data_IF_532793222262
#
_entry.id   IF_532793222262
#
_cell.length_a   1.000
_cell.length_b   1.000
_cell.length_c   1.000
_cell.angle_alpha   90.00
_cell.angle_beta   90.00
_cell.angle_gamma   90.00
#
_symmetry.space_group_name_H-M   'P 1'
#
loop_
_entity.id
_entity.type
_entity.pdbx_description
1 polymer ?
#
# COMPACT_ATOMS: atom_id res chain seq x y z
N UNK A 1 0.89 35.64 21.09
CA UNK A 1 0.87 34.10 20.77
C UNK A 1 -0.01 33.66 20.86
N UNK A 2 -1.05 33.22 20.39
CA UNK A 2 -1.67 31.70 20.80
C UNK A 2 -1.13 30.30 21.46
N UNK A 3 -1.64 30.19 22.69
CA UNK A 3 -1.20 28.72 22.92
C UNK A 3 -1.58 27.67 22.30
N UNK A 4 -0.38 27.14 21.83
CA UNK A 4 -0.77 25.22 21.06
C UNK A 4 -1.44 24.47 21.52
N UNK A 5 -2.66 24.29 21.55
CA UNK A 5 -3.11 23.13 21.98
C UNK A 5 -2.10 21.71 22.26
N UNK A 6 -2.73 20.71 23.19
CA UNK A 6 -2.07 19.60 23.45
C UNK A 6 -1.71 19.07 21.72
N UNK A 7 -2.54 18.75 21.13
CA UNK A 7 -2.57 17.59 19.89
C UNK A 7 -1.17 18.57 18.46
N UNK A 8 -1.60 20.10 18.61
CA UNK A 8 -0.50 20.91 17.61
C UNK A 8 1.04 20.58 18.21
N UNK A 9 1.23 20.52 19.59
CA UNK A 9 2.19 20.66 20.34
C UNK A 9 2.58 19.16 19.92
N UNK A 10 1.96 17.94 20.26
CA UNK A 10 2.52 16.70 20.58
C UNK A 10 2.76 16.61 18.89
N UNK A 11 2.10 16.95 17.82
CA UNK A 11 2.28 17.14 16.54
C UNK A 11 4.15 17.73 16.13
N UNK A 12 4.39 18.60 16.36
CA UNK A 12 5.50 19.71 16.62
C UNK A 12 6.48 18.38 17.08
N UNK A 13 6.50 18.14 18.88
CA UNK A 13 7.24 17.42 18.93
C UNK A 13 7.65 15.82 18.49
N UNK A 14 6.62 15.54 17.64
CA UNK A 14 6.80 14.39 16.95
C UNK A 14 7.47 15.00 15.70
N UNK A 15 7.41 15.83 14.86
CA UNK A 15 8.16 16.27 13.46
C UNK A 15 9.28 16.49 14.07
N UNK A 16 9.69 17.21 15.09
CA UNK A 16 11.43 17.20 15.86
C UNK A 16 11.71 15.99 15.82
N UNK A 17 11.23 15.00 16.66
CA UNK A 17 12.33 13.43 16.77
C UNK A 17 11.92 12.80 15.35
N UNK A 18 11.15 12.59 14.29
CA UNK A 18 11.31 12.55 13.13
C UNK A 18 12.75 13.00 12.42
N UNK A 19 12.90 13.97 12.29
CA UNK A 19 13.92 15.05 11.83
C UNK A 19 14.95 14.55 12.60
N UNK A 20 15.15 14.41 13.71
CA UNK A 20 16.27 14.12 14.68
C UNK A 20 16.81 12.92 14.28
N UNK A 21 15.89 12.06 14.03
CA UNK A 21 15.98 10.37 14.11
C UNK A 21 16.63 10.36 12.57
N UNK A 22 15.98 11.27 11.59
CA UNK A 22 16.51 11.28 9.97
C UNK A 22 18.17 11.18 9.90
N UNK A 23 18.55 12.33 10.97
CA UNK A 23 20.02 12.86 10.62
C UNK A 23 20.71 11.55 11.45
N UNK A 24 20.05 11.00 12.69
CA UNK A 24 20.78 10.05 13.35
C UNK A 24 21.20 8.67 12.45
N UNK A 25 19.92 8.33 12.14
CA UNK A 25 19.92 7.06 11.33
C UNK A 25 21.08 7.10 10.03
N UNK A 26 21.04 8.47 9.16
CA UNK A 26 21.47 8.84 8.32
C UNK A 26 23.57 8.43 8.79
N UNK A 27 23.52 9.53 9.73
CA UNK A 27 25.38 9.07 10.57
C UNK A 27 25.39 7.60 10.74
N UNK A 28 24.55 6.81 11.39
CA UNK A 28 25.33 6.21 12.26
C UNK A 28 24.76 4.76 11.69
N UNK A 29 23.69 4.37 10.86
CA UNK A 29 22.93 3.39 10.58
C UNK A 29 22.05 3.12 12.11
N UNK A 30 20.46 2.38 11.34
CA UNK A 30 19.89 1.99 12.74
C UNK A 30 20.55 1.04 13.51
N UNK A 31 21.05 0.24 13.16
CA UNK A 31 21.70 -0.44 14.49
C UNK A 31 22.54 0.47 15.74
N UNK A 32 23.76 1.23 15.03
CA UNK A 32 24.40 2.24 16.39
C UNK A 32 23.73 3.22 16.53
N UNK A 33 22.65 3.63 15.63
CA UNK A 33 22.12 4.87 16.25
C UNK A 33 21.14 4.65 17.86
N UNK A 34 21.65 5.92 18.75
CA UNK A 34 21.15 6.08 19.74
C UNK A 34 20.00 6.63 20.27
N UNK A 35 18.37 6.10 20.52
CA UNK A 35 17.51 7.08 21.17
C UNK A 35 17.89 8.15 22.17
N UNK A 36 18.86 8.05 22.86
CA UNK A 36 19.51 8.96 23.71
C UNK A 36 19.81 10.63 22.89
N UNK A 37 21.25 9.92 21.82
CA UNK A 37 21.00 11.29 20.88
C UNK A 37 20.00 11.60 19.69
N UNK A 38 19.20 11.10 19.45
CA UNK A 38 17.57 11.44 19.17
C UNK A 38 17.46 12.40 20.09
N UNK A 39 16.85 12.40 20.87
CA UNK A 39 16.41 13.17 21.63
C UNK A 39 17.09 14.01 22.62
N UNK A 40 17.93 14.13 22.76
CA UNK A 40 19.50 15.80 23.07
C UNK A 40 19.10 16.14 21.41
N UNK A 41 18.82 15.59 20.10
CA UNK A 41 19.10 16.52 18.59
C UNK A 41 17.95 17.24 18.85
N UNK A 42 16.52 16.50 19.49
CA UNK A 42 15.52 16.96 19.05
C UNK A 42 15.11 17.66 20.40
N UNK A 43 15.92 18.68 21.05
CA UNK A 43 15.75 19.44 22.13
C UNK A 43 14.52 18.44 23.19
N UNK A 44 14.68 17.16 22.84
CA UNK A 44 13.42 16.72 23.69
C UNK A 44 13.88 15.75 25.02
N UNK A 45 13.09 15.20 25.68
CA UNK A 45 13.74 13.97 26.60
C UNK A 45 12.80 12.88 26.09
N UNK A 46 14.12 11.84 26.86
CA UNK A 46 13.74 10.29 25.79
C UNK A 46 12.25 9.93 26.09
N UNK A 47 11.66 10.45 27.49
CA UNK A 47 10.50 10.09 27.96
C UNK A 47 9.98 10.65 26.72
N UNK A 48 10.08 11.71 25.81
CA UNK A 48 9.03 12.63 25.45
C UNK A 48 9.34 11.86 23.69
N UNK A 49 10.11 11.17 23.66
CA UNK A 49 10.77 10.25 22.22
C UNK A 49 9.44 9.30 22.40
N UNK A 50 9.92 8.70 23.39
CA UNK A 50 8.48 7.21 23.70
C UNK A 50 7.24 7.63 23.54
N UNK A 51 6.53 9.14 23.79
CA UNK A 51 5.58 9.44 24.08
C UNK A 51 4.65 9.45 22.67
N UNK A 52 5.33 9.78 21.27
CA UNK A 52 5.77 10.26 20.13
C UNK A 52 5.75 8.56 19.42
N UNK A 53 6.46 7.53 19.76
CA UNK A 53 6.76 6.44 18.83
C UNK A 53 7.24 5.22 20.09
N UNK A 54 6.32 4.32 19.64
CA UNK A 54 6.27 3.34 20.58
C UNK A 54 7.72 2.43 20.78
N UNK A 55 8.81 2.73 20.10
CA UNK A 55 9.79 1.96 19.95
C UNK A 55 11.26 2.90 18.83
N UNK A 56 12.12 2.18 18.89
CA UNK A 56 13.11 2.64 17.93
C UNK A 56 12.78 2.25 16.55
N UNK A 57 12.50 1.16 16.44
CA UNK A 57 11.96 0.35 15.52
C UNK A 57 10.33 1.08 14.77
N UNK A 58 9.75 1.55 15.10
CA UNK A 58 8.75 2.18 14.66
C UNK A 58 9.24 3.53 14.21
N UNK A 59 9.95 4.27 14.72
CA UNK A 59 10.29 5.45 14.78
C UNK A 59 11.43 5.19 13.52
N UNK A 60 11.98 4.17 12.77
CA UNK A 60 13.16 3.81 11.90
C UNK A 60 12.00 4.05 10.68
N UNK A 61 10.49 3.14 11.08
CA UNK A 61 9.37 2.58 9.72
C UNK A 61 9.29 3.71 9.81
N UNK A 62 8.94 4.95 10.09
CA UNK A 62 8.08 6.24 9.86
C UNK A 62 9.56 7.14 9.30
N UNK A 63 11.04 7.21 9.62
CA UNK A 63 12.07 7.87 8.79
C UNK A 63 11.90 7.52 7.34
N UNK A 64 12.05 5.94 7.22
CA UNK A 64 11.93 5.49 5.65
C UNK A 64 10.68 6.08 5.12
N UNK A 65 9.36 5.67 5.67
CA UNK A 65 7.92 6.24 4.85
C UNK A 65 8.20 7.31 4.78
N UNK A 66 8.75 8.99 5.65
CA UNK A 66 8.54 10.01 5.12
C UNK A 66 9.51 10.39 3.68
N UNK A 67 10.82 9.54 4.08
CA UNK A 67 11.76 9.58 3.11
C UNK A 67 11.09 9.40 1.96
N UNK A 68 10.52 8.12 1.55
CA UNK A 68 9.76 7.63 0.30
C UNK A 68 8.98 8.47 -0.48
N UNK A 69 8.31 9.00 0.61
CA UNK A 69 7.54 9.89 0.36
C UNK A 69 7.45 11.15 -0.03
N UNK A 70 8.79 11.99 0.35
CA UNK A 70 9.19 12.91 -0.33
C UNK A 70 10.16 12.82 -1.73
N UNK A 71 10.68 11.14 -1.70
CA UNK A 71 12.06 11.14 -2.94
C UNK A 71 10.99 12.08 -4.32
N UNK A 72 11.98 12.92 -4.84
CA UNK A 72 11.67 13.17 -6.01
C UNK A 72 11.17 12.22 -6.96
N UNK A 73 9.75 12.65 -7.66
CA UNK A 73 9.33 11.73 -8.78
C UNK A 73 10.15 12.36 -10.08
N UNK A 74 11.37 11.85 -10.61
CA UNK A 74 11.47 12.41 -11.87
C UNK A 74 11.14 11.79 -12.98
N UNK A 75 10.25 12.48 -13.44
CA UNK A 75 9.78 11.78 -14.66
C UNK A 75 10.78 11.41 -15.96
N UNK A 76 10.17 10.00 -16.40
CA UNK A 76 10.84 8.89 -17.12
C UNK A 76 10.94 9.89 -18.69
N UNK A 77 12.03 9.62 -19.15
CA UNK A 77 12.50 10.77 -20.78
C UNK A 77 11.53 9.77 -21.98
N UNK A 78 11.69 8.60 -21.21
CA UNK A 78 10.15 8.01 -22.20
C UNK A 78 9.39 7.02 -21.30
N UNK A 79 8.58 7.06 -20.67
CA UNK A 79 7.61 6.04 -20.03
C UNK A 79 7.50 4.94 -20.84
N UNK A 80 7.78 3.21 -20.27
CA UNK A 80 7.40 1.87 -21.27
C UNK A 80 5.85 1.77 -22.21
N UNK A 81 5.82 1.91 -23.13
CA UNK A 81 4.76 1.47 -23.51
C UNK A 81 4.04 0.49 -23.97
N UNK A 82 4.80 -0.59 -23.75
CA UNK A 82 4.47 -2.11 -23.11
C UNK A 82 4.51 -2.53 -22.06
N UNK A 83 4.41 -4.12 -21.66
CA UNK A 83 4.84 -4.19 -20.26
C UNK A 83 5.98 -5.08 -20.00
N UNK A 84 6.51 -5.50 -21.17
CA UNK A 84 8.41 -5.55 -21.33
C UNK A 84 9.09 -4.09 -20.82
N UNK A 85 8.45 -2.96 -21.83
CA UNK A 85 9.62 -1.76 -21.34
C UNK A 85 8.99 -1.41 -20.59
N UNK A 86 7.30 -1.24 -19.51
CA UNK A 86 7.43 -1.14 -18.19
C UNK A 86 7.93 -1.79 -17.17
N UNK A 87 8.33 -3.43 -17.44
CA UNK A 87 8.60 -4.17 -16.31
C UNK A 87 10.52 -3.34 -16.03
N UNK A 88 11.34 -3.47 -17.48
CA UNK A 88 12.59 -3.16 -18.04
C UNK A 88 12.37 -1.66 -16.99
N UNK A 89 11.65 -0.66 -16.93
CA UNK A 89 11.82 0.70 -17.19
C UNK A 89 11.69 0.67 -15.03
N UNK A 90 10.67 -0.18 -14.80
CA UNK A 90 10.46 -0.30 -13.34
C UNK A 90 11.79 -1.14 -12.57
N UNK A 91 12.33 -1.90 -13.04
CA UNK A 91 13.33 -2.68 -12.54
C UNK A 91 14.38 -1.79 -12.39
N UNK A 92 14.99 -0.60 -13.51
CA UNK A 92 15.77 0.26 -13.78
C UNK A 92 15.35 1.12 -12.53
N UNK A 93 14.38 1.75 -12.00
CA UNK A 93 13.76 2.37 -11.34
C UNK A 93 14.08 2.02 -9.43
N UNK A 94 13.61 0.74 -9.82
CA UNK A 94 14.01 -0.34 -8.61
C UNK A 94 15.53 -0.18 -8.43
N UNK A 95 16.37 -0.51 -9.34
CA UNK A 95 17.88 -1.23 -8.62
C UNK A 95 18.37 0.34 -9.03
N UNK A 96 17.89 1.46 -9.05
CA UNK A 96 18.50 2.87 -8.97
C UNK A 96 18.88 3.09 -7.21
N UNK A 97 17.92 2.80 -6.63
CA UNK A 97 17.97 2.78 -5.19
C UNK A 97 19.28 1.68 -4.18
N UNK A 98 19.85 0.55 -5.27
CA UNK A 98 20.58 -0.11 -4.74
C UNK A 98 21.79 0.31 -4.40
N UNK A 99 22.49 0.16 -3.03
CA UNK A 99 23.88 0.50 -3.46
C UNK A 99 24.82 -0.45 -3.84
N UNK A 100 24.78 0.70 -5.18
CA UNK A 100 26.09 0.42 -5.90
C UNK A 100 27.67 0.01 -5.89
N UNK A 101 28.44 -0.97 -5.95
CA UNK A 101 29.84 -0.77 -5.50
C UNK A 101 30.88 0.12 -5.48
N UNK A 102 30.67 1.18 -6.67
CA UNK A 102 31.33 2.57 -7.12
C UNK A 102 30.82 3.58 -6.74
N UNK A 103 29.41 3.73 -6.04
CA UNK A 103 29.42 5.34 -5.53
C UNK A 103 30.07 5.73 -4.47
N UNK A 104 30.93 6.91 -5.10
CA UNK A 104 31.47 7.68 -3.97
C UNK A 104 30.06 8.61 -3.02
N UNK A 105 29.03 7.77 -2.82
CA UNK A 105 28.26 8.00 -2.11
C UNK A 105 28.07 8.69 -1.03
N UNK A 106 27.67 9.10 0.15
CA UNK A 106 27.71 9.37 1.23
C UNK A 106 27.61 8.06 1.97
N UNK A 107 28.54 7.30 3.07
CA UNK A 107 27.95 6.46 3.37
C UNK A 107 26.59 5.82 4.39
N UNK A 108 26.56 7.02 4.63
CA UNK A 108 24.84 6.90 5.51
C UNK A 108 23.37 6.46 5.12
N UNK A 109 23.07 6.67 3.46
CA UNK A 109 22.21 6.35 3.12
C UNK A 109 21.73 5.37 2.66
N UNK A 110 22.91 4.85 1.89
CA UNK A 110 22.85 3.25 1.80
C UNK A 110 22.21 2.02 3.20
N UNK A 111 22.90 2.91 4.20
CA UNK A 111 23.63 1.71 5.53
C UNK A 111 21.93 2.03 6.22
N UNK A 112 20.71 2.64 5.75
CA UNK A 112 19.60 2.97 6.57
C UNK A 112 18.76 1.91 5.84
N UNK A 113 18.71 1.81 4.29
CA UNK A 113 17.90 0.35 3.81
C UNK A 113 18.21 -1.08 4.25
N UNK A 114 19.48 -1.09 4.54
CA UNK A 114 20.15 -2.11 4.53
C UNK A 114 19.42 -3.21 5.76
N UNK A 115 18.82 -2.31 7.22
CA UNK A 115 18.22 -2.54 8.22
C UNK A 115 16.99 -3.06 7.99
N UNK A 116 16.10 -2.63 7.23
CA UNK A 116 14.81 -2.62 6.87
C UNK A 116 14.42 -3.94 6.98
N UNK A 117 14.87 -4.94 5.97
CA UNK A 117 14.18 -6.70 5.83
C UNK A 117 14.82 -7.90 7.48
N UNK A 118 15.78 -6.97 8.17
CA UNK A 118 16.54 -7.94 8.88
C UNK A 118 15.47 -7.17 10.28
N UNK A 119 14.99 -6.48 10.07
CA UNK A 119 13.87 -5.89 11.36
C UNK A 119 12.43 -6.14 11.24
N UNK A 120 12.38 -6.32 9.57
CA UNK A 120 10.66 -6.97 9.60
C UNK A 120 10.74 -8.82 9.79
N UNK A 121 12.27 -9.25 9.78
CA UNK A 121 12.26 -10.74 9.76
C UNK A 121 12.33 -11.06 11.41
N UNK A 122 12.97 -10.44 12.35
CA UNK A 122 13.06 -10.24 13.58
C UNK A 122 11.21 -10.12 14.11
N UNK A 123 10.48 -9.65 13.51
CA UNK A 123 9.22 -9.88 14.67
C UNK A 123 8.03 -10.37 13.48
N UNK A 124 7.29 -11.36 14.33
CA UNK A 124 6.48 -11.74 13.63
C UNK A 124 5.33 -11.46 13.41
N UNK A 125 4.76 -10.47 14.07
CA UNK A 125 3.69 -9.40 13.33
C UNK A 125 4.00 -8.64 11.76
N UNK A 126 5.19 -7.89 12.32
CA UNK A 126 6.09 -7.08 11.34
C UNK A 126 6.00 -7.94 9.82
N UNK A 127 6.92 -9.18 10.07
CA UNK A 127 6.99 -10.44 9.20
C UNK A 127 5.75 -10.53 7.92
N UNK A 128 4.43 -10.82 8.83
CA UNK A 128 2.73 -10.96 8.34
C UNK A 128 2.43 -10.15 7.53
N UNK A 129 2.47 -8.88 7.83
CA UNK A 129 2.08 -7.48 7.53
C UNK A 129 2.58 -7.70 6.38
N UNK A 130 4.14 -7.11 6.54
CA UNK A 130 5.30 -7.09 4.85
C UNK A 130 5.07 -8.07 4.06
N UNK A 131 4.26 -9.73 4.28
CA UNK A 131 4.31 -10.62 3.40
C UNK A 131 3.18 -9.89 2.82
N UNK A 132 1.78 -9.65 3.39
CA UNK A 132 0.22 -8.51 2.33
C UNK A 132 0.41 -7.43 1.91
N UNK A 133 1.72 -6.77 2.19
CA UNK A 133 2.45 -5.14 1.66
C UNK A 133 2.83 -5.97 0.42
N UNK A 134 3.48 -6.56 0.10
CA UNK A 134 4.13 -7.57 -0.47
C UNK A 134 3.04 -7.80 -2.27
N UNK A 135 1.73 -8.54 -1.53
CA UNK A 135 0.73 -8.83 -2.37
C UNK A 135 0.31 -7.80 -2.39
N UNK A 136 -0.30 -6.51 -2.41
CA UNK A 136 -0.96 -5.12 -2.58
C UNK A 136 0.50 -4.83 -3.89
N UNK A 137 1.77 -4.80 -3.32
CA UNK A 137 2.62 -4.28 -4.60
C UNK A 137 2.44 -4.74 -5.64
N UNK A 138 2.59 -6.26 -5.60
CA UNK A 138 2.22 -7.11 -6.84
C UNK A 138 0.91 -6.78 -7.69
N UNK A 139 -0.06 -6.43 -6.49
CA UNK A 139 -1.26 -5.88 -7.11
C UNK A 139 -1.32 -4.77 -8.10
N UNK A 140 -0.82 -3.77 -7.43
CA UNK A 140 -0.23 -2.68 -7.59
C UNK A 140 0.20 -2.22 -9.01
N UNK A 141 1.59 -3.15 -9.38
CA UNK A 141 2.25 -2.98 -9.81
C UNK A 141 1.26 -4.04 -11.61
N UNK A 142 0.84 -5.23 -11.18
CA UNK A 142 0.10 -5.90 -11.58
C UNK A 142 -1.28 -5.41 -12.67
N UNK A 143 -2.07 -4.62 -12.34
CA UNK A 143 -2.45 -3.78 -12.52
C UNK A 143 -1.94 -2.11 -13.33
N UNK A 144 -1.30 -1.87 -13.58
CA UNK A 144 -0.50 -1.26 -13.98
C UNK A 144 0.13 -1.72 -15.42
N UNK A 145 0.25 -3.01 -15.21
CA UNK A 145 0.74 -3.98 -16.29
C UNK A 145 -0.58 -4.56 -17.27
N UNK A 146 -1.38 -4.67 -16.96
CA UNK A 146 -3.05 -4.98 -17.28
C UNK A 146 -3.48 -4.09 -17.72
N UNK A 147 -3.33 -2.71 -17.40
CA UNK A 147 -3.65 -1.10 -18.22
C UNK A 147 -2.48 -1.22 -19.82
N UNK A 148 -1.60 -1.23 -19.84
CA UNK A 148 -0.69 -1.56 -21.01
C UNK A 148 -0.66 -2.35 -21.59
N UNK A 149 -1.52 -3.72 -21.55
CA UNK A 149 -1.32 -5.08 -22.21
C UNK A 149 -2.50 -4.95 -23.22
N UNK A 150 -2.97 -5.54 -24.49
CA UNK A 150 -3.77 -5.74 -25.29
C UNK A 150 -5.41 -5.85 -24.67
N UNK A 151 -6.12 -5.02 -25.22
CA UNK A 151 -7.59 -5.69 -24.79
C UNK A 151 -7.75 -7.28 -24.68
N UNK A 152 -8.20 -7.81 -23.23
CA UNK A 152 -8.46 -9.07 -23.49
C UNK A 152 -7.61 -10.05 -22.91
N UNK A 153 -6.33 -9.12 -22.45
CA UNK A 153 -5.64 -9.83 -21.68
C UNK A 153 -5.96 -10.46 -21.10
N UNK A 154 -4.87 -11.51 -19.96
CA UNK A 154 -4.94 -11.74 -18.57
C UNK A 154 -4.56 -11.23 -17.61
N UNK A 155 -4.51 -11.71 -16.08
CA UNK A 155 -4.82 -11.20 -14.75
C UNK A 155 -2.92 -11.03 -14.98
N UNK A 156 -2.10 -10.00 -14.56
CA UNK A 156 -0.73 -10.19 -14.26
C UNK A 156 -0.16 -10.16 -13.05
N UNK A 157 -0.77 -10.30 -12.16
CA UNK A 157 -0.34 -10.20 -10.80
C UNK A 157 0.73 -11.08 -10.38
N UNK A 158 0.83 -12.36 -11.37
CA UNK A 158 2.13 -13.24 -11.18
C UNK A 158 3.13 -13.13 -11.52
N UNK A 159 2.83 -11.89 -12.93
CA UNK A 159 4.12 -11.63 -13.22
C UNK A 159 4.98 -9.92 -12.42
N UNK A 160 4.06 -9.89 -12.12
CA UNK A 160 4.67 -8.82 -10.73
C UNK A 160 5.21 -9.59 -9.70
N UNK A 161 4.00 -10.51 -9.14
CA UNK A 161 4.95 -11.15 -7.91
C UNK A 161 6.82 -11.34 -8.38
N UNK A 162 6.24 -12.54 -9.67
CA UNK A 162 7.94 -12.68 -9.68
C UNK A 162 8.98 -11.56 -10.04
N UNK A 163 8.31 -10.32 -10.69
CA UNK A 163 9.42 -9.06 -10.58
C UNK A 163 10.11 -8.76 -9.63
N UNK A 164 8.81 -8.47 -8.60
CA UNK A 164 9.29 -8.17 -7.09
C UNK A 164 9.59 -9.05 -6.50
N UNK A 165 10.34 -10.25 -6.78
CA UNK A 165 10.46 -11.57 -5.95
C UNK A 165 12.18 -11.07 -6.49
N UNK A 166 12.28 -11.33 -8.10
CA UNK A 166 13.77 -10.73 -8.71
C UNK A 166 14.72 -9.96 -7.95
N UNK A 167 13.55 -8.78 -7.53
CA UNK A 167 14.21 -7.32 -7.26
C UNK A 167 14.78 -7.57 -6.06
N UNK A 168 13.81 -7.89 -4.98
CA UNK A 168 14.14 -8.14 -3.95
C UNK A 168 15.10 -8.88 -3.58
N UNK A 169 15.31 -10.13 -4.64
CA UNK A 169 16.13 -11.07 -4.19
C UNK A 169 17.96 -10.96 -4.32
N UNK A 170 17.85 -9.61 -5.95
CA UNK A 170 18.84 -9.13 -6.60
C UNK A 170 19.09 -8.10 -5.10
N UNK A 171 18.41 -7.32 -5.16
CA UNK A 171 18.81 -6.04 -3.74
C UNK A 171 19.68 -6.77 -2.57
N UNK A 172 18.93 -8.27 -1.83
CA UNK A 172 19.80 -8.67 -0.57
C UNK A 172 20.99 -9.17 -1.23
N UNK A 173 21.09 -9.95 -2.69
CA UNK A 173 22.33 -10.30 -2.21
C UNK A 173 23.71 -9.21 -3.13
N UNK A 174 23.30 -8.26 -3.50
CA UNK A 174 24.10 -7.01 -3.55
C UNK A 174 24.54 -6.45 -2.42
N UNK A 175 23.36 -7.07 -1.77
CA UNK A 175 23.74 -6.30 0.03
C UNK A 175 25.13 -7.35 0.79
N UNK A 176 24.77 -8.59 0.24
CA UNK A 176 25.23 -9.61 0.92
C UNK A 176 26.59 -10.06 0.15
N UNK A 177 26.79 -9.56 -1.22
CA UNK A 177 27.52 -10.11 -1.96
C UNK A 177 27.89 -8.47 -3.22
N UNK A 178 28.48 -7.81 -2.62
CA UNK A 178 28.75 -6.36 -3.42
C UNK A 178 29.71 -6.77 -4.80
N UNK A 179 28.95 -6.23 -5.99
CA UNK A 179 29.82 -6.60 -6.91
C UNK A 179 29.26 -8.06 -7.99
N UNK A 180 28.29 -8.98 -7.11
CA UNK A 180 27.87 -9.95 -7.61
C UNK A 180 27.15 -9.75 -8.73
N UNK A 181 26.00 -8.98 -8.35
CA UNK A 181 24.71 -8.79 -9.47
C UNK A 181 24.78 -7.35 -10.04
N UNK A 182 24.52 -7.72 -11.37
CA UNK A 182 24.90 -6.49 -12.16
C UNK A 182 23.44 -6.30 -12.40
N UNK A 183 23.00 -4.93 -12.27
CA UNK A 183 21.81 -4.26 -12.57
C UNK A 183 21.00 -4.66 -13.91
N UNK A 184 22.12 -4.48 -15.00
CA UNK A 184 21.53 -4.55 -16.35
C UNK A 184 21.29 -5.90 -16.50
N UNK A 185 21.70 -7.19 -16.12
CA UNK A 185 20.96 -8.39 -16.15
C UNK A 185 19.72 -8.91 -15.31
N UNK A 186 19.59 -7.46 -14.08
CA UNK A 186 18.12 -8.58 -13.28
C UNK A 186 17.34 -7.48 -13.85
N UNK A 187 17.52 -6.17 -15.20
CA UNK A 187 16.25 -5.58 -15.63
C UNK A 187 16.07 -6.22 -16.89
N UNK A 188 17.07 -7.01 -17.87
CA UNK A 188 16.77 -7.39 -18.38
C UNK A 188 16.24 -8.85 -17.89
N UNK A 189 16.19 -9.68 -16.92
CA UNK A 189 15.50 -10.90 -16.43
C UNK A 189 14.18 -10.17 -16.32
N UNK A 190 13.90 -9.34 -15.76
CA UNK A 190 12.54 -8.39 -15.68
C UNK A 190 11.84 -8.05 -17.07
N UNK A 191 12.34 -7.87 -18.00
CA UNK A 191 12.15 -7.37 -19.13
C UNK A 191 11.19 -8.85 -19.66
N UNK A 192 11.87 -10.38 -19.45
CA UNK A 192 11.41 -11.47 -20.45
C UNK A 192 10.36 -12.19 -18.97
N UNK A 193 10.10 -11.35 -18.29
CA UNK A 193 8.85 -12.18 -17.50
C UNK A 193 7.76 -12.22 -18.22
N UNK A 194 7.04 -10.60 -19.27
CA UNK A 194 6.06 -10.60 -20.06
C UNK A 194 5.96 -11.93 -20.71
N UNK A 195 4.94 -12.77 -20.81
CA UNK A 195 4.08 -13.71 -21.18
C UNK A 195 4.35 -15.01 -20.56
N UNK A 196 5.35 -14.85 -19.75
CA UNK A 196 6.11 -16.16 -18.78
C UNK A 196 4.41 -16.50 -18.30
N UNK A 197 3.54 -16.15 -17.97
CA UNK A 197 2.50 -16.80 -17.41
C UNK A 197 1.33 -16.12 -18.08
N UNK A 198 0.81 -17.12 -18.99
CA UNK A 198 -0.11 -16.73 -19.92
C UNK A 198 -1.67 -17.10 -19.51
N UNK A 199 -1.32 -17.81 -18.77
CA UNK A 199 -2.69 -18.33 -17.99
C UNK A 199 -2.69 -18.36 -16.37
N UNK A 200 -2.54 -16.84 -16.42
CA UNK A 200 -2.74 -16.60 -15.04
C UNK A 200 -4.18 -15.95 -15.01
N UNK A 201 -4.64 -17.09 -14.72
CA UNK A 201 -6.47 -16.51 -14.52
C UNK A 201 -7.00 -16.65 -13.08
N UNK A 202 -7.53 -15.10 -12.96
CA UNK A 202 -8.16 -14.97 -10.88
C UNK A 202 -9.39 -16.56 -10.97
N UNK A 203 -8.77 -17.10 -9.94
CA UNK A 203 -9.96 -18.16 -9.88
C UNK A 203 -11.18 -17.33 -8.62
N UNK A 204 -12.10 -17.44 -9.13
CA UNK A 204 -13.60 -16.80 -8.81
C UNK A 204 -13.91 -17.67 -7.30
N UNK A 205 -14.41 -17.37 -6.59
CA UNK A 205 -14.48 -17.78 -5.39
C UNK A 205 -15.77 -18.52 -5.04
N UNK A 206 -15.64 -19.83 -4.48
CA UNK A 206 -17.05 -20.40 -4.63
C UNK A 206 -17.87 -20.21 -3.51
N UNK A 207 -17.44 -19.55 -2.50
CA UNK A 207 -18.90 -19.59 -1.36
C UNK A 207 -18.36 -18.04 -0.77
N UNK A 208 -18.64 -16.73 -1.48
CA UNK A 208 -18.28 -15.42 -0.72
C UNK A 208 -19.94 -15.91 0.36
N UNK A 209 -19.14 -14.93 1.26
CA UNK A 209 -20.10 -14.54 2.54
C UNK A 209 -21.63 -13.93 2.22
N UNK A 210 -22.59 -14.60 3.12
CA UNK A 210 -23.78 -13.40 3.17
C UNK A 210 -23.75 -11.49 2.93
N UNK A 211 -24.09 -11.27 2.46
CA UNK A 211 -24.08 -9.90 1.96
C UNK A 211 -25.66 -8.90 3.00
N UNK A 212 -25.01 -7.91 3.23
CA UNK A 212 -26.21 -7.57 4.58
C UNK A 212 -26.41 -6.60 3.81
N UNK A 213 -28.14 -6.38 2.91
CA UNK A 213 -28.18 -4.72 2.49
C UNK A 213 -28.52 -4.07 3.19
N UNK A 214 -28.18 -2.81 3.21
CA UNK A 214 -28.79 -1.37 3.95
C UNK A 214 -29.09 -0.27 3.03
N UNK A 215 -29.06 0.85 3.74
CA UNK A 215 -28.99 2.12 2.89
C UNK A 215 -29.24 3.21 4.25
N UNK A 216 -27.60 3.32 4.49
CA UNK A 216 -27.18 4.24 5.70
C UNK A 216 -26.49 5.29 4.65
N UNK A 217 -26.36 6.68 4.89
CA UNK A 217 -25.91 7.68 5.11
C UNK A 217 -24.33 7.79 4.89
N UNK A 218 -23.59 7.60 4.28
CA UNK A 218 -22.07 7.80 3.90
C UNK A 218 -21.08 9.00 3.97
N UNK A 219 -20.52 9.52 4.80
CA UNK A 219 -20.00 10.62 5.82
C UNK A 219 -18.22 10.46 5.85
N UNK A 220 -17.69 10.57 4.55
CA UNK A 220 -16.06 9.81 4.89
C UNK A 220 -15.64 10.83 5.79
N UNK A 221 -14.89 10.26 6.81
CA UNK A 221 -13.49 11.28 7.12
C UNK A 221 -12.68 11.72 5.56
N UNK A 222 -11.48 12.83 6.06
CA UNK A 222 -10.22 12.93 5.35
C UNK A 222 -9.48 11.64 5.55
N UNK A 223 -8.47 11.61 4.83
CA UNK A 223 -7.74 10.97 4.54
C UNK A 223 -6.90 11.10 2.95
N UNK A 224 -5.66 10.54 3.25
CA UNK A 224 -4.89 10.53 1.75
C UNK A 224 -4.54 9.08 1.65
N UNK A 225 -4.32 9.17 0.44
CA UNK A 225 -4.17 8.23 -0.85
C UNK A 225 -2.87 7.89 -0.94
N UNK A 226 -2.12 6.87 -0.45
CA UNK A 226 -1.08 6.92 -0.72
C UNK A 226 -0.58 6.32 -1.95
N UNK A 227 -0.98 5.83 -2.85
CA UNK A 227 -1.24 5.30 -3.65
C UNK A 227 -0.95 6.55 -5.09
N UNK A 228 -1.92 7.16 -5.19
CA UNK A 228 -1.81 8.57 -5.60
C UNK A 228 -0.60 10.41 -4.73
N UNK A 229 -0.69 9.43 -3.75
CA UNK A 229 0.10 10.60 -2.95
C UNK A 229 -0.80 12.12 -2.79
N UNK A 230 -2.17 12.01 -2.61
CA UNK A 230 -3.05 12.67 -3.08
C UNK A 230 -4.29 12.55 -1.92
N UNK A 231 -5.01 13.19 -1.53
CA UNK A 231 -6.03 13.31 -0.86
C UNK A 231 -7.31 11.77 -1.65
N UNK A 232 -7.50 11.24 -0.56
CA UNK A 232 -8.40 9.97 -0.94
C UNK A 232 -9.54 10.58 -1.39
N UNK A 233 -10.42 9.98 -2.50
CA UNK A 233 -12.08 10.30 -2.72
C UNK A 233 -12.63 9.23 -1.95
N UNK A 234 -13.03 9.01 -1.27
CA UNK A 234 -13.61 8.36 -0.07
C UNK A 234 -15.13 8.05 -0.23
N UNK A 235 -15.66 9.41 -1.11
CA UNK A 235 -17.26 9.84 -1.31
C UNK A 235 -17.73 9.01 -2.67
N UNK A 236 -16.40 8.83 -3.96
CA UNK A 236 -16.87 8.19 -4.78
C UNK A 236 -17.73 6.40 -4.86
N UNK A 237 -18.36 6.40 -5.89
CA UNK A 237 -19.31 5.54 -6.00
C UNK A 237 -18.24 4.03 -6.19
N UNK A 238 -18.19 2.72 -5.44
CA UNK A 238 -17.63 1.56 -5.65
C UNK A 238 -17.61 1.11 -4.15
N UNK A 239 -16.07 0.11 -4.25
CA UNK A 239 -16.25 -0.14 -2.46
C UNK A 239 -14.86 -0.14 -1.52
N UNK A 240 -15.97 0.69 -0.45
CA UNK A 240 -14.60 0.31 0.74
C UNK A 240 -13.95 -0.66 1.73
N UNK A 241 -12.94 -1.28 1.63
CA UNK A 241 -12.65 -2.61 2.03
C UNK A 241 -11.96 -2.00 3.68
N UNK A 242 -12.34 -1.96 4.96
CA UNK A 242 -11.49 -2.09 5.96
C UNK A 242 -10.68 -2.86 6.11
N UNK A 243 -9.32 -3.33 6.29
CA UNK A 243 -8.54 -4.35 6.33
C UNK A 243 -7.64 -4.38 7.17
N UNK A 244 -7.78 -5.46 7.75
CA UNK A 244 -6.10 -5.43 8.75
C UNK A 244 -5.14 -5.57 7.99
N UNK A 245 -3.22 -5.44 8.45
CA UNK A 245 -2.40 -5.32 8.12
C UNK A 245 -2.51 -6.99 7.50
N UNK A 246 -2.96 -7.91 8.27
CA UNK A 246 -2.33 -9.15 8.19
C UNK A 246 -3.55 -9.83 6.92
N UNK A 247 -4.49 -9.05 6.40
CA UNK A 247 -5.42 -9.48 5.44
C UNK A 247 -5.17 -8.42 3.82
N UNK A 248 -4.20 -8.07 3.84
CA UNK A 248 -4.52 -6.62 2.90
C UNK A 248 -4.42 -7.81 1.66
N UNK A 249 -4.10 -8.78 1.12
CA UNK A 249 -4.25 -9.63 0.29
C UNK A 249 -5.97 -9.66 -0.34
N UNK A 250 -7.05 -9.45 0.04
CA UNK A 250 -8.13 -9.51 0.30
C UNK A 250 -8.49 -8.29 -0.91
N UNK A 251 -7.66 -7.16 -1.07
CA UNK A 251 -7.52 -6.03 -1.89
C UNK A 251 -7.67 -6.73 -2.98
N UNK A 252 -7.39 -7.67 -3.53
CA UNK A 252 -7.53 -8.25 -5.24
C UNK A 252 -8.63 -8.54 -5.12
N UNK A 253 -9.26 -9.48 -4.06
CA UNK A 253 -10.23 -9.88 -4.70
C UNK A 253 -11.71 -8.69 -4.76
N UNK A 254 -11.53 -7.56 -3.76
CA UNK A 254 -12.85 -6.49 -4.08
C UNK A 254 -12.29 -6.05 -6.07
N UNK A 255 -11.01 -6.12 -6.50
CA UNK A 255 -10.46 -5.71 -7.55
C UNK A 255 -11.48 -6.71 -8.55
N UNK A 256 -11.45 -7.48 -8.78
CA UNK A 256 -11.57 -8.64 -9.28
C UNK A 256 -13.02 -8.99 -9.66
N UNK A 257 -13.72 -8.51 -8.43
CA UNK A 257 -15.36 -8.37 -8.55
C UNK A 257 -16.19 -6.87 -9.03
N UNK A 258 -14.92 -5.83 -8.69
CA UNK A 258 -15.53 -4.39 -8.64
C UNK A 258 -16.29 -4.39 -10.18
N UNK A 259 -16.86 -3.56 -10.53
CA UNK A 259 -17.63 -3.18 -11.55
C UNK A 259 -17.16 -1.89 -12.81
N UNK A 260 -17.09 -2.27 -13.30
CA UNK A 260 -16.66 -0.89 -14.58
C UNK A 260 -17.00 0.06 -14.01
N UNK A 261 -15.73 1.12 -13.60
CA UNK A 261 -16.16 2.57 -13.21
C UNK A 261 -15.75 2.50 -11.57
N UNK A 262 -16.06 1.34 -10.91
CA UNK A 262 -15.95 1.30 -9.50
C UNK A 262 -14.72 2.00 -8.62
N UNK A 263 -14.77 2.64 -7.78
CA UNK A 263 -13.54 3.03 -7.02
C UNK A 263 -13.18 2.20 -6.13
N UNK A 264 -12.36 1.17 -5.57
CA UNK A 264 -11.74 0.36 -5.05
C UNK A 264 -10.97 0.95 -3.81
N UNK A 265 -11.16 0.91 -2.49
CA UNK A 265 -10.72 1.75 -1.55
C UNK A 265 -9.97 0.26 -0.33
N UNK A 266 -9.07 0.72 -0.27
CA UNK A 266 -8.63 0.00 1.19
C UNK A 266 -8.21 1.06 2.12
N UNK A 267 -9.10 1.37 3.56
CA UNK A 267 -8.51 1.32 4.91
C UNK A 267 -7.77 0.22 5.64
N UNK A 268 -6.85 0.51 5.34
CA UNK A 268 -5.27 -0.45 6.38
C UNK A 268 -5.61 -0.18 8.04
N UNK A 269 -6.41 -1.16 8.28
CA UNK A 269 -5.61 -0.82 10.08
C UNK A 269 -4.97 -2.23 11.11
N UNK A 270 -4.98 -1.74 12.36
CA UNK A 270 -3.85 -2.90 12.99
C UNK A 270 -4.05 -2.42 14.23
N UNK A 271 -3.74 -3.52 15.41
CA UNK A 271 -3.32 -3.32 16.23
C UNK A 271 -1.90 -2.76 16.84
N UNK A 272 -0.99 -2.36 15.98
CA UNK A 272 0.18 -1.44 16.19
C UNK A 272 0.05 -0.37 14.99
N UNK A 273 -0.64 0.55 15.29
CA UNK A 273 -1.08 1.65 14.34
C UNK A 273 0.90 2.82 14.07
N UNK A 274 1.55 2.56 15.46
CA UNK A 274 2.49 3.76 15.81
C UNK A 274 3.66 2.98 14.85
N UNK A 275 3.50 1.65 14.59
CA UNK A 275 4.62 0.54 14.20
C UNK A 275 4.35 0.01 12.49
N UNK A 276 3.57 -0.37 12.85
CA UNK A 276 2.81 -0.94 11.50
C UNK A 276 2.12 -0.44 10.07
N UNK A 277 1.58 0.60 10.80
CA UNK A 277 1.63 1.79 9.26
C UNK A 277 2.50 2.44 8.90
N UNK A 278 3.20 2.93 8.95
CA UNK A 278 4.51 3.32 8.84
C UNK A 278 5.01 2.57 7.65
N UNK A 279 5.54 1.19 8.43
CA UNK A 279 5.78 0.15 7.54
C UNK A 279 4.85 0.05 5.85
N UNK A 280 3.78 0.31 5.87
CA UNK A 280 2.26 0.06 5.24
C UNK A 280 2.83 1.35 4.16
N UNK A 281 3.18 2.57 4.29
CA UNK A 281 3.38 3.58 3.93
C UNK A 281 4.83 3.66 3.39
N UNK A 282 5.83 3.38 3.80
CA UNK A 282 6.75 2.43 3.08
C UNK A 282 6.87 1.97 1.69
N UNK A 283 6.55 0.68 1.90
CA UNK A 283 6.46 -0.21 1.15
C UNK A 283 5.22 0.75 -0.54
N UNK A 284 4.28 0.43 -0.09
CA UNK A 284 3.26 2.01 -1.06
C UNK A 284 4.02 2.60 -1.56
N UNK A 285 5.06 3.47 -1.04
CA UNK A 285 5.43 5.01 -1.21
C UNK A 285 6.63 4.27 -2.24
N UNK A 286 7.52 3.37 -1.96
CA UNK A 286 8.61 2.60 -2.74
C UNK A 286 7.68 2.40 -3.86
N UNK A 287 7.32 1.43 -3.72
CA UNK A 287 6.39 1.16 -5.31
C UNK A 287 5.84 1.57 -6.52
N UNK A 288 4.79 2.58 -5.39
CA UNK A 288 4.55 3.92 -6.29
C UNK A 288 5.56 4.86 -7.02
N UNK A 289 6.35 5.20 -6.64
CA UNK A 289 7.55 6.22 -6.92
C UNK A 289 8.31 5.06 -7.99
N UNK A 290 8.55 4.10 -7.87
CA UNK A 290 8.95 2.83 -9.15
C UNK A 290 8.05 3.03 -10.25
N UNK A 291 6.45 3.06 -10.00
CA UNK A 291 5.94 2.63 -10.82
C UNK A 291 5.42 4.31 -11.72
N UNK A 292 5.41 5.22 -10.99
CA UNK A 292 5.42 6.58 -11.93
C UNK A 292 6.47 6.86 -12.93
N UNK A 293 7.46 6.01 -12.40
CA UNK A 293 9.08 6.44 -13.46
C UNK A 293 8.72 5.64 -14.55
N UNK A 294 8.07 4.23 -14.47
CA UNK A 294 7.77 3.00 -15.48
C UNK A 294 7.00 3.24 -16.42
N UNK A 295 5.26 3.72 -16.20
CA UNK A 295 4.56 3.36 -16.72
C UNK A 295 4.40 4.63 -17.28
N UNK A 296 3.06 4.94 -18.15
CA UNK A 296 2.04 6.42 -18.57
C UNK A 296 1.52 6.51 -17.51
N UNK A 297 1.31 8.11 -17.51
CA UNK A 297 -0.23 8.37 -16.13
C UNK A 297 -1.29 7.34 -16.60
N UNK A 298 -1.97 6.88 -17.85
CA UNK A 298 -2.84 6.47 -17.68
C UNK A 298 -3.11 5.19 -17.47
N UNK A 299 -1.52 3.96 -17.16
CA UNK A 299 -1.63 3.13 -16.80
C UNK A 299 -1.26 3.00 -15.49
N UNK A 300 -1.21 3.94 -14.26
CA UNK A 300 -1.68 4.18 -13.08
C UNK A 300 -2.81 3.53 -12.70
N UNK A 301 -3.18 2.39 -11.43
CA UNK A 301 -4.30 1.87 -10.72
C UNK A 301 -4.62 3.16 -10.18
N UNK A 302 -6.12 2.79 -10.63
CA UNK A 302 -7.14 3.76 -9.86
C UNK A 302 -7.56 3.38 -8.16
N UNK A 303 -6.77 2.29 -7.64
CA UNK A 303 -6.67 1.73 -6.84
C UNK A 303 -6.80 3.08 -5.44
N UNK A 304 -7.11 2.81 -4.78
CA UNK A 304 -6.56 3.67 -3.43
C UNK A 304 -5.94 2.92 -2.21
N UNK A 305 -5.19 3.26 -1.75
CA UNK A 305 -4.74 2.60 -0.48
C UNK A 305 -4.66 3.63 0.96
N UNK A 306 -4.97 3.69 1.96
CA UNK A 306 -5.58 4.64 3.36
C UNK A 306 -5.30 4.43 4.37
N UNK A 307 -4.57 4.68 5.53
CA UNK A 307 -4.03 4.33 6.28
C UNK A 307 -5.16 4.96 6.96
N UNK A 308 -5.83 4.24 8.59
CA UNK A 308 -7.04 4.62 9.10
C UNK A 308 -6.37 4.57 10.88
N UNK A 309 -5.35 5.52 11.44
CA UNK A 309 -4.40 4.97 12.81
C UNK A 309 -5.54 4.90 13.48
N UNK A 310 -6.79 5.69 13.58
CA UNK A 310 -7.92 5.92 15.15
C UNK A 310 -8.96 5.17 14.45
N UNK A 311 -8.66 4.42 13.82
CA UNK A 311 -10.21 3.64 13.36
C UNK A 311 -11.38 4.39 12.69
N UNK A 312 -11.24 5.74 12.78
CA UNK A 312 -12.41 6.54 12.05
C UNK A 312 -13.02 6.20 10.95
N UNK A 313 -12.08 5.73 9.95
CA UNK A 313 -12.71 5.20 8.33
C UNK A 313 -13.64 4.01 9.08
N UNK A 314 -12.84 2.75 9.39
CA UNK A 314 -13.74 1.85 10.14
C UNK A 314 -14.69 2.10 11.06
N UNK A 315 -14.78 2.81 11.68
CA UNK A 315 -16.08 3.09 12.75
C UNK A 315 -17.21 3.75 11.52
N UNK A 316 -16.85 5.09 10.39
CA UNK A 316 -17.82 5.27 10.00
C UNK A 316 -18.40 4.51 8.84
N UNK A 317 -17.77 3.17 8.67
CA UNK A 317 -18.05 2.37 7.86
C UNK A 317 -18.81 0.66 8.66
N UNK A 318 -18.52 1.25 9.90
CA UNK A 318 -19.75 0.64 10.92
C UNK A 318 -18.76 -1.03 11.40
N UNK A 319 -17.92 -0.66 11.02
CA UNK A 319 -16.59 -1.72 11.76
C UNK A 319 -16.00 -1.41 13.02
N UNK A 320 -16.62 -2.26 14.17
CA UNK A 320 -16.20 -2.09 15.39
C UNK A 320 -15.16 -2.98 16.16
N UNK A 321 -14.09 -2.25 16.37
CA UNK A 321 -12.71 -2.75 16.90
C UNK A 321 -11.81 -3.16 16.05
N UNK A 322 -11.63 -2.49 14.29
CA UNK A 322 -10.79 -3.16 13.69
C UNK A 322 -9.39 -3.25 14.52
N UNK A 323 -8.65 -4.93 14.02
CA UNK A 323 -7.16 -5.20 14.28
C UNK A 323 -6.57 -5.68 13.24
N UNK A 324 -5.60 -6.32 12.91
CA UNK A 324 -4.58 -6.68 12.35
C UNK A 324 -5.39 -7.79 11.60
N UNK A 325 -6.35 -9.02 12.08
CA UNK A 325 -7.32 -9.64 11.14
C UNK A 325 -8.66 -9.37 10.74
N UNK A 326 -8.68 -8.26 10.42
CA UNK A 326 -9.87 -7.25 10.21
C UNK A 326 -10.12 -7.99 8.53
N UNK A 327 -11.25 -8.12 8.16
CA UNK A 327 -11.53 -7.67 7.11
C UNK A 327 -13.29 -7.77 6.63
N UNK A 328 -13.53 -6.45 6.10
CA UNK A 328 -14.72 -6.19 6.37
C UNK A 328 -14.92 -5.43 4.94
N UNK A 329 -15.73 -5.30 4.04
CA UNK A 329 -16.46 -3.73 3.51
C UNK A 329 -17.63 -3.70 3.40
N UNK A 330 -17.84 -2.51 2.46
CA UNK A 330 -18.83 -1.93 2.34
C UNK A 330 -19.21 -1.07 0.69
N UNK A 331 -20.59 -1.72 0.13
CA UNK A 331 -20.42 -0.68 -0.88
C UNK A 331 -20.97 0.89 -1.22
N UNK A 332 -20.47 1.13 -1.15
CA UNK A 332 -20.90 2.73 -1.88
C UNK A 332 -21.52 3.36 -3.07
N UNK A 333 -22.64 4.06 -3.31
CA UNK A 333 -23.21 4.06 -3.75
C UNK A 333 -24.41 5.63 -3.56
N UNK A 334 -24.23 6.42 -4.29
CA UNK A 334 -24.84 8.24 -4.57
C UNK A 334 -24.84 8.55 -3.11
N UNK A 335 -23.59 8.63 -2.48
CA UNK A 335 -23.36 9.21 -0.91
C UNK A 335 -24.06 8.06 0.36
N UNK A 336 -24.18 6.65 -0.19
CA UNK A 336 -24.96 5.51 0.90
C UNK A 336 -23.91 4.15 0.78
N UNK A 337 -24.09 3.90 1.86
CA UNK A 337 -23.61 2.39 2.08
C UNK A 337 -25.28 1.88 1.71
N UNK A 338 -25.16 0.96 0.84
CA UNK A 338 -25.72 0.28 0.19
C UNK A 338 -25.79 -1.44 0.38
N UNK A 339 -24.74 -1.89 1.05
CA UNK A 339 -24.06 -2.96 1.27
C UNK A 339 -23.12 -3.27 2.26
N UNK A 340 -22.98 -4.24 2.93
CA UNK A 340 -21.85 -4.69 3.72
C UNK A 340 -21.73 -6.23 3.48
N UNK A 341 -20.35 -6.21 4.03
CA UNK A 341 -19.76 -7.91 4.33
C UNK A 341 -18.71 -8.11 5.26
N UNK A 342 -18.65 -8.91 6.11
CA UNK A 342 -17.59 -8.66 7.24
C UNK A 342 -17.15 -10.27 7.27
N UNK A 343 -15.76 -10.68 7.57
CA UNK A 343 -15.09 -12.13 7.46
C UNK A 343 -14.17 -12.65 6.00
N UNK A 344 -13.82 -13.65 6.29
CA UNK A 344 -13.29 -13.74 4.80
C UNK A 344 -14.12 -13.97 3.74
N UNK A 345 -13.15 -13.35 2.46
CA UNK A 345 -14.37 -12.52 1.32
C UNK A 345 -15.37 -11.64 1.24
N UNK A 346 -15.05 -10.82 2.54
CA UNK A 346 -15.92 -9.67 2.52
C UNK A 346 -15.41 -8.49 1.25
N UNK A 347 -14.15 -8.52 0.64
CA UNK A 347 -14.23 -7.73 0.13
C UNK A 347 -14.78 -7.87 -1.50
N UNK A 348 -14.70 -9.31 -1.95
CA UNK A 348 -15.04 -9.92 -2.72
C UNK A 348 -16.88 -10.11 -2.61
N UNK A 349 -17.56 -10.32 -1.61
CA UNK A 349 -18.79 -9.76 -1.47
C UNK A 349 -19.28 -8.94 -1.74
N UNK A 350 -18.97 -7.65 -1.31
CA UNK A 350 -19.40 -5.94 -1.04
C UNK A 350 -18.95 -5.75 -2.53
N UNK A 351 -18.24 -6.02 -2.98
CA UNK A 351 -17.89 -5.58 -4.72
C UNK A 351 -19.16 -6.44 -5.66
N UNK A 352 -19.38 -7.46 -5.37
CA UNK A 352 -19.84 -8.50 -5.99
C UNK A 352 -21.58 -7.89 -5.98
N UNK A 353 -22.34 -7.19 -4.97
CA UNK A 353 -23.18 -6.63 -4.49
C UNK A 353 -24.04 -6.24 -5.58
N UNK A 354 -24.90 -6.83 -6.03
CA UNK A 354 -26.19 -5.59 -7.12
C UNK A 354 -26.46 -4.45 -6.29
N UNK A 355 -26.43 -3.27 -7.06
CA UNK A 355 -26.46 -2.00 -6.91
C UNK A 355 -28.00 -2.26 -6.27
N UNK A 356 -28.59 -1.21 -5.44
CA UNK A 356 -30.39 -1.12 -5.11
C UNK A 356 -30.54 -0.65 -6.28
N UNK A 357 -31.32 -1.28 -7.52
CA UNK A 357 -31.78 -0.84 -8.21
C UNK A 357 -33.26 -0.46 -7.53
N UNK A 358 -33.64 0.95 -7.89
CA UNK A 358 -34.59 1.60 -6.76
C UNK A 358 -35.77 0.69 -6.82
N UNK A 359 -37.38 0.40 -6.11
CA UNK A 359 -38.27 -0.32 -5.70
C UNK A 359 -39.35 0.02 -7.34
N UNK A 360 -38.77 -0.46 -8.43
CA UNK A 360 -39.61 -0.43 -9.79
C UNK A 360 -40.01 -1.69 -10.27
N UNK A 361 -39.97 -2.78 -9.52
CA UNK A 361 -39.85 -4.32 -10.20
C UNK A 361 -41.05 -5.09 -9.41
N UNK A 362 -42.38 -4.42 -9.24
CA UNK A 362 -43.35 -5.12 -9.09
C UNK A 362 -44.28 -4.84 -9.65
N UNK A 363 -44.93 -5.52 -10.33
CA UNK A 363 -46.44 -5.28 -11.14
C UNK A 363 -46.63 -5.38 -12.86
N UNK A 364 -46.95 -6.37 -13.22
CA UNK A 364 -47.89 -7.25 -13.99
C UNK A 364 -47.23 -8.54 -14.82
N UNK A 365 -47.54 -9.50 -14.06
CA UNK A 365 -48.36 -10.94 -14.65
C UNK A 365 -49.32 -11.33 -14.21
N UNK A 366 -50.41 -11.21 -14.10
CA UNK A 366 -51.72 -11.17 -13.49
C UNK A 366 -52.73 -10.95 -14.64
N UNK A 367 -53.18 -12.39 -15.59
CA UNK A 367 -53.87 -12.70 -16.11
C UNK A 367 -53.81 -12.44 -17.38
N UNK A 368 -53.60 -13.38 -18.28
CA UNK A 368 -54.08 -14.46 -19.72
C UNK A 368 -53.55 -14.91 -19.77
N UNK A 369 -54.68 -15.94 -20.32
CA UNK A 369 -55.21 -17.23 -20.75
C UNK A 369 -54.72 -18.76 -20.19
N UNK A 370 -56.04 -19.84 -20.05
CA UNK A 370 -55.27 -20.75 -19.67
C UNK A 370 -57.13 -21.40 -19.20
#
# INVERSE_FOLDING_TARGET
>A
MARLSRAELQEVNRAKVLAAADAEFAERGFRDAKVDAIAERAELTRGAVYSNFPGKRALYFAVLAERAERAPVQPPPAPGGTVREALGAFARAWSARLPLADTDGRPGEARMDEDLIPEVQADEPARRAFAQLMKVDALLLGLALERLAPRGASRRVRTAEAALTLLHGAARTAAAAPGFTEPFDVVRACEHLDGVYPDDAWPEPAYPPPVGRTDEPWTPPEAADLVAAAPADLAADGVLCVLGVHRLGALEEAVRAARPGDRVTAAVTTDAPGELLPLARLAVADLTGCLRRAVPARALPRLQVVCDPEGAIAAAAGVADPGDGTEAAVRIAAGRITARATGRLACHAAAAAAGTDGPGGRGAEEGATG
#
